data_IF_343292335147
#
_entry.id   IF_343292335147
#
_cell.length_a   1.000
_cell.length_b   1.000
_cell.length_c   1.000
_cell.angle_alpha   90.00
_cell.angle_beta   90.00
_cell.angle_gamma   90.00
#
_symmetry.space_group_name_H-M   'P 1'
#
loop_
_entity.id
_entity.type
_entity.pdbx_description
1 polymer ?
#
# COMPACT_ATOMS: atom_id res chain seq x y z
N UNK A 1 13.58 -23.85 2.25
CA UNK A 1 12.14 -23.15 1.67
C UNK A 1 11.18 -24.24 3.11
N UNK A 2 10.42 -23.26 4.19
CA UNK A 2 10.01 -23.77 5.09
C UNK A 2 8.72 -24.56 4.70
N UNK A 3 8.05 -25.46 6.00
CA UNK A 3 7.29 -26.96 5.97
C UNK A 3 6.06 -26.25 5.09
N UNK A 4 5.45 -24.48 5.63
CA UNK A 4 4.77 -23.82 5.06
C UNK A 4 4.63 -23.02 3.54
N UNK A 5 6.02 -22.91 3.08
CA UNK A 5 6.48 -22.56 1.82
C UNK A 5 6.15 -23.64 0.95
N UNK A 6 6.26 -24.95 1.21
CA UNK A 6 6.53 -26.12 0.23
C UNK A 6 5.55 -26.64 0.21
N UNK A 7 4.11 -26.32 1.12
CA UNK A 7 2.68 -26.79 0.90
C UNK A 7 2.02 -25.89 0.41
N UNK A 8 2.57 -24.48 -0.07
CA UNK A 8 1.86 -23.30 -0.85
C UNK A 8 2.59 -23.70 -2.25
N UNK A 9 3.58 -23.82 -2.87
CA UNK A 9 3.73 -23.81 -3.84
C UNK A 9 3.75 -24.83 -4.93
N UNK A 10 3.10 -25.85 -4.04
CA UNK A 10 2.33 -27.23 -4.46
C UNK A 10 0.78 -27.13 -5.06
N UNK A 11 0.24 -25.94 -4.52
CA UNK A 11 -0.68 -25.40 -4.92
C UNK A 11 -0.83 -24.70 -6.38
N UNK A 12 0.40 -24.19 -7.07
CA UNK A 12 0.56 -22.91 -7.81
C UNK A 12 1.42 -23.75 -9.08
N UNK A 13 0.96 -23.92 -10.26
CA UNK A 13 1.43 -24.40 -11.33
C UNK A 13 2.36 -23.18 -11.92
N UNK A 14 3.75 -22.94 -12.33
CA UNK A 14 4.65 -22.15 -12.62
C UNK A 14 4.28 -21.94 -14.15
N UNK A 15 3.90 -23.59 -15.12
CA UNK A 15 3.99 -23.39 -16.31
C UNK A 15 2.49 -22.71 -17.02
N UNK A 16 1.52 -23.42 -15.80
CA UNK A 16 -0.07 -22.52 -16.74
C UNK A 16 -0.38 -20.90 -16.37
N UNK A 17 -0.28 -20.34 -17.79
CA UNK A 17 -1.01 -18.79 -17.33
C UNK A 17 -2.38 -18.74 -16.63
N UNK A 18 -2.35 -18.40 -15.75
CA UNK A 18 -3.62 -17.98 -14.89
C UNK A 18 -4.08 -16.47 -15.64
N UNK A 19 -5.89 -16.70 -15.59
CA UNK A 19 -6.63 -15.44 -15.94
C UNK A 19 -6.37 -15.10 -14.16
N UNK A 20 -6.98 -13.31 -14.62
CA UNK A 20 -6.91 -12.77 -13.38
C UNK A 20 -8.01 -12.93 -12.39
N UNK A 21 -8.89 -13.35 -12.93
CA UNK A 21 -9.92 -14.20 -12.00
C UNK A 21 -9.46 -15.28 -11.23
N UNK A 22 -8.63 -16.25 -11.72
CA UNK A 22 -8.14 -17.59 -11.18
C UNK A 22 -7.11 -16.90 -10.23
N UNK A 23 -6.20 -15.73 -10.11
CA UNK A 23 -5.21 -15.57 -9.56
C UNK A 23 -5.83 -15.05 -8.45
N UNK A 24 -6.51 -13.89 -8.72
CA UNK A 24 -7.14 -13.33 -7.74
C UNK A 24 -7.86 -14.27 -6.47
N UNK A 25 -8.61 -15.42 -7.12
CA UNK A 25 -8.49 -16.81 -6.00
C UNK A 25 -7.53 -17.52 -5.27
N UNK A 26 -6.42 -17.57 -6.09
CA UNK A 26 -5.54 -18.20 -5.97
C UNK A 26 -4.44 -17.88 -4.41
N UNK A 27 -4.33 -16.61 -4.59
CA UNK A 27 -3.38 -15.46 -3.87
C UNK A 27 -4.28 -15.49 -2.63
N UNK A 28 -5.96 -15.36 -2.40
CA UNK A 28 -6.59 -16.36 -1.15
C UNK A 28 -6.48 -16.83 -0.46
N UNK A 29 -6.19 -18.19 -1.13
CA UNK A 29 -6.05 -19.40 -0.65
C UNK A 29 -4.44 -19.31 -0.44
N UNK A 30 -3.85 -18.88 -0.64
CA UNK A 30 -2.12 -19.06 -0.39
C UNK A 30 -2.20 -18.41 0.93
N UNK A 31 -2.70 -17.03 0.98
CA UNK A 31 -2.22 -16.37 2.37
C UNK A 31 -3.09 -16.60 3.77
N UNK A 32 -1.97 -17.72 4.63
CA UNK A 32 -2.05 -18.11 5.55
C UNK A 32 -1.55 -17.68 6.66
N UNK A 33 -1.83 -16.26 6.88
CA UNK A 33 -1.94 -15.09 7.83
C UNK A 33 -3.24 -14.68 8.15
N UNK A 34 -3.09 -14.32 9.49
CA UNK A 34 -4.59 -14.21 10.52
C UNK A 34 -4.45 -12.25 10.63
N UNK A 35 -3.71 -11.32 9.83
CA UNK A 35 -3.76 -10.16 9.63
C UNK A 35 -4.26 -9.87 8.42
N UNK A 36 -4.36 -8.59 7.98
CA UNK A 36 -4.93 -8.14 6.42
C UNK A 36 -3.69 -8.31 5.86
N UNK A 37 -3.70 -8.73 4.39
CA UNK A 37 -2.62 -9.44 4.08
C UNK A 37 -2.00 -8.05 2.75
N UNK A 38 -1.23 -7.69 2.45
CA UNK A 38 -0.89 -6.66 0.58
C UNK A 38 -0.90 -7.79 -0.05
N UNK A 39 -1.06 -7.67 -1.32
CA UNK A 39 -0.97 -8.26 -2.55
C UNK A 39 -0.08 -7.15 -2.83
N UNK A 40 0.87 -8.18 -3.97
CA UNK A 40 2.15 -7.17 -5.05
C UNK A 40 2.12 -8.02 -6.36
N UNK A 41 2.10 -7.28 -7.08
CA UNK A 41 2.43 -7.25 -8.96
C UNK A 41 3.56 -6.68 -9.30
N UNK A 42 4.32 -7.89 -9.82
CA UNK A 42 5.16 -8.66 -10.29
C UNK A 42 5.70 -8.04 -11.76
N UNK A 43 6.02 -6.99 -12.71
CA UNK A 43 6.33 -7.46 -14.01
C UNK A 43 7.23 -7.02 -14.74
N UNK A 44 8.00 -7.60 -14.79
CA UNK A 44 9.38 -7.99 -15.79
C UNK A 44 9.32 -6.88 -17.27
N UNK A 45 9.85 -6.06 -17.47
CA UNK A 45 9.32 -5.05 -18.63
C UNK A 45 10.58 -4.90 -19.62
N UNK A 46 12.17 -5.49 -18.99
CA UNK A 46 12.73 -5.51 -20.64
C UNK A 46 13.62 -4.23 -20.45
N UNK A 47 13.29 -3.14 -19.40
CA UNK A 47 14.02 -1.63 -19.05
C UNK A 47 15.52 -1.70 -18.68
N UNK A 48 16.72 -1.61 -19.47
CA UNK A 48 18.25 -1.43 -19.05
C UNK A 48 17.93 -0.59 -17.75
N UNK A 49 17.80 -0.24 -16.87
CA UNK A 49 18.04 0.60 -15.37
C UNK A 49 19.40 1.35 -15.38
N UNK A 50 20.33 1.00 -16.24
CA UNK A 50 21.73 2.14 -16.21
C UNK A 50 21.00 3.04 -17.42
N UNK A 51 20.59 2.94 -17.99
CA UNK A 51 19.85 3.78 -19.41
C UNK A 51 18.94 5.30 -18.35
N UNK A 52 18.88 6.20 -18.22
CA UNK A 52 18.35 7.19 -17.61
C UNK A 52 17.01 7.47 -17.91
N UNK A 53 16.85 7.11 -19.40
CA UNK A 53 15.82 7.19 -20.32
C UNK A 53 14.75 6.00 -20.41
N UNK A 54 15.36 5.16 -19.70
CA UNK A 54 14.15 3.86 -19.21
C UNK A 54 13.74 3.34 -18.13
N UNK A 55 14.15 4.53 -17.45
CA UNK A 55 13.78 4.70 -16.04
C UNK A 55 12.41 4.84 -15.55
N UNK A 56 11.72 3.67 -14.94
CA UNK A 56 9.97 4.44 -14.45
C UNK A 56 9.79 4.50 -13.50
N UNK A 57 8.73 5.73 -13.44
CA UNK A 57 8.72 5.97 -12.09
C UNK A 57 7.17 6.73 -12.31
N UNK A 58 6.21 5.68 -12.07
CA UNK A 58 5.18 6.10 -11.92
C UNK A 58 4.08 6.06 -10.32
N UNK A 59 3.18 7.46 -10.90
CA UNK A 59 2.08 7.53 -9.42
C UNK A 59 0.91 7.40 -10.20
N UNK A 60 0.15 5.61 -9.28
CA UNK A 60 -1.23 5.84 -10.13
C UNK A 60 -2.37 5.50 -9.01
N UNK A 61 -3.41 6.17 -9.19
CA UNK A 61 -4.58 6.46 -8.73
C UNK A 61 -5.54 4.92 -8.46
N UNK A 62 -5.30 4.11 -7.60
CA UNK A 62 -5.84 2.74 -7.95
C UNK A 62 -7.88 3.15 -7.84
N UNK A 63 -8.45 2.41 -8.81
CA UNK A 63 -10.15 2.64 -9.03
C UNK A 63 -10.57 2.54 -7.50
N UNK A 64 -10.38 1.70 -7.19
CA UNK A 64 -10.86 1.07 -5.66
C UNK A 64 -9.97 1.26 -4.30
N UNK A 65 -8.89 2.60 -4.64
CA UNK A 65 -8.23 2.71 -3.51
C UNK A 65 -7.06 1.49 -3.13
N UNK A 66 -6.48 1.69 -1.93
CA UNK A 66 -5.45 0.82 -1.44
C UNK A 66 -6.21 0.24 -0.41
N UNK A 67 -7.75 -0.08 -0.31
CA UNK A 67 -8.51 -1.05 0.66
C UNK A 67 -7.98 -0.21 2.27
N UNK A 68 -6.85 0.86 1.94
CA UNK A 68 -6.55 1.51 3.65
C UNK A 68 -7.07 2.21 4.20
N UNK A 69 -7.97 2.79 5.15
CA UNK A 69 -8.48 3.71 5.35
C UNK A 69 -7.61 5.01 5.59
N UNK A 70 -6.87 5.74 4.94
CA UNK A 70 -5.85 6.82 5.45
C UNK A 70 -6.38 8.21 5.86
N UNK A 71 -6.15 7.58 7.39
CA UNK A 71 -6.29 9.01 8.19
C UNK A 71 -5.13 9.80 8.20
N UNK A 72 -5.81 11.41 7.84
CA UNK A 72 -4.78 12.52 7.47
C UNK A 72 -5.03 13.62 8.67
N UNK A 73 -3.67 13.49 9.41
CA UNK A 73 -3.64 14.19 9.88
C UNK A 73 -2.70 15.68 9.40
N UNK A 74 -3.25 16.66 9.37
CA UNK A 74 -2.35 18.10 8.93
C UNK A 74 -2.40 18.85 10.58
N UNK A 75 -1.05 19.21 10.10
CA UNK A 75 -0.23 20.44 11.49
C UNK A 75 -0.01 21.41 10.83
N UNK A 76 -0.79 22.57 10.97
CA UNK A 76 -0.99 23.76 10.19
C UNK A 76 -1.51 25.10 11.47
N UNK A 77 -0.84 25.89 11.46
CA UNK A 77 -0.94 27.19 11.82
C UNK A 77 -2.41 27.50 12.83
N UNK A 78 -2.72 28.38 13.65
CA UNK A 78 -4.18 28.52 13.78
C UNK A 78 -5.28 29.26 12.53
N UNK A 79 -4.57 30.31 11.43
CA UNK A 79 -5.15 30.60 10.72
C UNK A 79 -5.08 29.83 9.31
N UNK A 80 -4.94 28.30 9.45
CA UNK A 80 -4.73 27.67 8.35
C UNK A 80 -5.87 26.31 8.98
N UNK A 81 -6.10 26.43 9.80
CA UNK A 81 -7.05 25.05 10.85
C UNK A 81 -8.42 25.09 9.74
N UNK A 82 -8.84 26.19 9.01
CA UNK A 82 -10.35 26.13 8.87
C UNK A 82 -9.89 25.33 6.84
N UNK A 83 -9.26 25.78 6.67
CA UNK A 83 -8.46 25.21 5.29
C UNK A 83 -8.23 23.68 5.04
N UNK A 84 -7.34 23.26 6.30
CA UNK A 84 -6.98 22.15 6.42
C UNK A 84 -8.28 20.94 6.75
N UNK A 85 -9.05 21.64 7.25
CA UNK A 85 -10.74 20.63 7.72
C UNK A 85 -11.48 20.49 6.47
N UNK A 86 -11.78 21.71 5.76
CA UNK A 86 -12.04 21.58 4.38
C UNK A 86 -11.50 20.86 3.44
N UNK A 87 -10.22 21.05 3.45
CA UNK A 87 -9.51 19.91 2.52
C UNK A 87 -9.76 18.44 2.81
N UNK A 88 -10.06 18.35 4.09
CA UNK A 88 -10.73 16.61 4.66
C UNK A 88 -9.04 15.75 5.49
N UNK A 89 -8.98 16.82 6.13
CA UNK A 89 -8.08 15.82 7.06
C UNK A 89 -8.64 15.73 8.24
N UNK A 90 -8.42 14.25 8.90
CA UNK A 90 -9.51 13.83 10.11
C UNK A 90 -9.01 14.26 11.41
N UNK A 91 -7.97 15.26 11.51
CA UNK A 91 -7.43 15.27 12.42
C UNK A 91 -6.73 17.05 11.96
N UNK A 92 -6.91 17.74 12.91
CA UNK A 92 -6.11 19.11 12.76
C UNK A 92 -5.36 20.03 14.20
N UNK A 93 -3.96 19.70 14.02
CA UNK A 93 -3.24 19.98 15.50
C UNK A 93 -2.76 21.23 15.35
N UNK A 94 -2.50 21.78 15.93
CA UNK A 94 -2.03 23.23 16.61
C UNK A 94 -0.26 22.90 17.09
N UNK A 95 0.04 23.84 17.44
CA UNK A 95 1.30 23.86 18.18
C UNK A 95 1.90 23.74 19.02
N UNK A 96 0.33 23.90 20.38
CA UNK A 96 0.85 23.04 21.38
C UNK A 96 0.11 21.55 21.80
N UNK A 97 -0.59 21.06 20.77
CA UNK A 97 -0.96 20.09 20.44
C UNK A 97 0.26 19.20 20.22
N UNK A 98 1.18 19.60 19.28
CA UNK A 98 2.14 18.99 18.54
C UNK A 98 3.05 18.58 19.72
N UNK A 99 3.36 19.93 20.63
CA UNK A 99 4.02 19.90 21.95
C UNK A 99 4.18 18.76 22.99
N UNK A 100 2.61 18.18 22.98
CA UNK A 100 1.71 17.83 23.95
C UNK A 100 2.04 15.99 23.45
N UNK A 101 2.06 15.80 22.07
CA UNK A 101 1.98 14.54 21.23
C UNK A 101 3.43 14.22 21.59
N UNK A 102 4.65 15.11 21.59
CA UNK A 102 6.00 15.18 21.66
C UNK A 102 5.98 14.45 22.83
N UNK A 103 5.61 15.14 24.16
CA UNK A 103 5.78 15.05 25.14
C UNK A 103 5.02 14.12 26.06
N UNK A 104 4.20 12.83 25.47
CA UNK A 104 3.28 11.59 25.72
C UNK A 104 3.77 10.69 25.18
N UNK A 105 5.36 10.88 24.42
CA UNK A 105 5.40 10.21 23.59
C UNK A 105 6.49 9.09 24.29
#
# INVERSE_FOLDING_TARGET
MSKRMKNLSTKIDKTKIYTVEEAVALVKETSNVKFDASVEIHANLGINPKKSDQQIRATMTLPHGTGKTKKIAAFVSVNNQSEAKEAGADFVYDEEEIQKIKSSG
#
